data_IF_812807539615
#
_entry.id   IF_812807539615
#
_cell.length_a   1.000
_cell.length_b   1.000
_cell.length_c   1.000
_cell.angle_alpha   90.00
_cell.angle_beta   90.00
_cell.angle_gamma   90.00
#
_symmetry.space_group_name_H-M   'P 1'
#
loop_
_entity.id
_entity.type
_entity.pdbx_description
1 polymer ?
#
# COMPACT_ATOMS: atom_id res chain seq x y z
N UNK A 1 10.22 4.68 11.96
CA UNK A 1 10.51 3.81 12.64
C UNK A 1 9.33 3.52 13.65
N UNK A 2 9.02 4.83 14.42
CA UNK A 2 7.74 5.04 15.45
C UNK A 2 6.69 3.60 15.27
N UNK A 3 6.15 3.94 14.13
CA UNK A 3 4.82 3.50 13.55
C UNK A 3 4.74 1.37 13.60
N UNK A 4 5.78 1.22 13.73
CA UNK A 4 6.34 -0.49 13.48
C UNK A 4 6.40 -1.08 15.11
N UNK A 5 6.75 -0.01 16.01
CA UNK A 5 6.36 -0.40 17.30
C UNK A 5 4.95 -0.56 18.06
N UNK A 6 4.13 0.26 17.39
CA UNK A 6 2.92 0.08 18.30
C UNK A 6 2.23 -0.69 17.33
N UNK A 7 1.83 -1.39 16.29
CA UNK A 7 1.55 -2.66 15.48
C UNK A 7 2.15 -3.90 16.59
N UNK A 8 3.69 -4.52 17.01
CA UNK A 8 3.73 -5.29 18.01
C UNK A 8 3.28 -5.09 19.41
N UNK A 9 3.22 -3.86 19.72
CA UNK A 9 2.10 -3.66 21.02
C UNK A 9 0.45 -4.33 20.93
N UNK A 10 0.45 -4.69 19.89
CA UNK A 10 -1.21 -5.28 19.89
C UNK A 10 -1.89 -4.26 20.10
N UNK A 11 -2.12 -2.82 19.81
CA UNK A 11 -2.80 -1.73 20.05
C UNK A 11 -3.51 -1.94 18.69
N UNK A 12 -4.38 -1.85 18.33
CA UNK A 12 -5.30 -2.08 17.07
C UNK A 12 -5.55 -1.12 16.66
N UNK A 13 -4.15 -0.47 15.44
CA UNK A 13 -3.99 -0.01 14.50
C UNK A 13 -4.79 -0.57 13.71
N UNK A 14 -5.06 0.26 12.63
CA UNK A 14 -5.75 -0.41 11.58
C UNK A 14 -4.80 -0.72 10.58
N UNK A 15 -3.66 -0.80 10.70
CA UNK A 15 -2.57 -1.72 10.20
C UNK A 15 -1.76 -2.76 10.81
N UNK A 16 -2.24 -4.11 10.10
CA UNK A 16 -2.03 -5.49 10.37
C UNK A 16 -0.56 -5.85 9.59
N UNK A 17 0.22 -6.94 9.94
CA UNK A 17 1.52 -7.44 9.08
C UNK A 17 0.98 -9.46 9.09
N UNK A 18 0.43 -9.59 7.39
CA UNK A 18 -0.19 -11.02 7.19
C UNK A 18 1.15 -11.97 7.64
N UNK A 19 0.48 -12.61 6.84
CA UNK A 19 1.60 -14.33 7.01
C UNK A 19 2.03 -14.41 6.03
N UNK A 20 2.46 -13.55 4.73
CA UNK A 20 3.25 -13.30 3.74
C UNK A 20 4.30 -12.25 4.66
N UNK A 21 3.86 -11.39 5.61
CA UNK A 21 4.94 -10.75 5.91
C UNK A 21 4.72 -9.40 5.48
N UNK A 22 3.15 -8.98 4.86
CA UNK A 22 3.27 -7.89 3.96
C UNK A 22 2.13 -7.24 4.89
N UNK A 23 2.85 -5.97 5.00
CA UNK A 23 2.22 -4.31 5.99
C UNK A 23 0.92 -4.26 4.94
N UNK A 24 -0.61 -4.09 5.70
CA UNK A 24 -1.64 -3.95 5.80
C UNK A 24 -2.40 -2.67 6.03
N UNK A 25 -3.33 -1.78 5.60
CA UNK A 25 -3.73 -0.73 6.17
C UNK A 25 -5.45 -1.33 5.80
N UNK A 26 -6.31 -1.07 6.83
CA UNK A 26 -7.51 -1.64 6.35
C UNK A 26 -7.84 -2.78 4.98
N UNK A 27 -6.66 -3.65 5.08
CA UNK A 27 -6.90 -4.89 4.30
C UNK A 27 -5.76 -4.48 2.72
N UNK A 28 -6.04 -3.00 2.93
CA UNK A 28 -4.64 -2.64 1.07
C UNK A 28 -3.34 -2.78 1.89
N UNK A 29 -2.70 -3.31 0.53
CA UNK A 29 -1.02 -3.47 0.64
C UNK A 29 -0.65 -2.52 1.19
N UNK A 30 0.80 -2.08 1.99
CA UNK A 30 1.30 -0.50 2.50
C UNK A 30 2.57 -0.41 1.25
N UNK A 31 2.28 0.35 0.71
CA UNK A 31 3.41 0.78 -0.73
C UNK A 31 4.36 1.66 0.60
N UNK A 32 5.83 1.11 0.39
CA UNK A 32 6.90 2.02 1.12
C UNK A 32 6.88 3.32 0.40
N UNK A 33 7.69 4.91 1.19
CA UNK A 33 7.55 6.10 0.48
C UNK A 33 8.61 5.93 -0.01
N UNK A 34 8.99 5.01 -1.41
CA UNK A 34 10.11 4.96 -2.01
C UNK A 34 9.52 6.14 -3.56
N UNK A 35 9.97 7.04 -3.84
CA UNK A 35 9.33 7.40 -4.86
C UNK A 35 9.73 6.89 -6.39
N UNK A 36 10.51 5.89 -6.37
CA UNK A 36 10.79 5.09 -7.72
C UNK A 36 10.05 3.79 -8.03
N UNK A 37 9.88 3.46 -6.40
CA UNK A 37 8.73 2.08 -6.17
C UNK A 37 7.05 2.96 -6.81
N UNK A 38 6.88 3.49 -5.69
CA UNK A 38 5.44 4.39 -5.68
C UNK A 38 5.24 4.95 -7.45
N UNK A 39 5.85 5.00 -8.44
CA UNK A 39 6.07 5.89 -9.88
C UNK A 39 5.85 4.27 -10.83
N UNK A 40 6.48 2.80 -10.41
CA UNK A 40 6.80 1.88 -10.93
C UNK A 40 5.54 1.14 -10.92
N UNK A 41 4.95 1.37 -9.91
CA UNK A 41 3.44 0.72 -9.41
C UNK A 41 2.15 0.82 -10.07
N UNK A 42 2.16 2.67 -9.97
CA UNK A 42 1.60 3.59 -10.88
C UNK A 42 1.23 3.68 -12.52
N UNK A 43 2.43 3.45 -13.28
CA UNK A 43 2.98 3.12 -14.18
C UNK A 43 2.30 1.76 -15.33
N UNK A 44 2.76 0.80 -14.44
CA UNK A 44 1.92 -0.09 -14.13
C UNK A 44 0.16 -0.18 -14.30
N UNK A 45 -0.43 0.22 -13.44
CA UNK A 45 -1.92 0.30 -13.22
C UNK A 45 -2.11 1.06 -14.57
N UNK A 46 -1.45 2.26 -14.82
CA UNK A 46 -1.76 3.36 -15.93
C UNK A 46 -2.12 2.82 -17.08
N UNK A 47 -0.71 1.29 -17.20
CA UNK A 47 -0.75 0.81 -18.66
C UNK A 47 -1.55 -0.63 -18.70
N UNK A 48 -2.17 -0.68 -18.01
CA UNK A 48 -3.08 -1.60 -17.11
C UNK A 48 -4.11 -1.46 -18.50
N UNK A 49 -4.61 -2.57 -19.31
CA UNK A 49 -6.44 -2.41 -20.09
C UNK A 49 -6.98 -2.21 -19.31
N UNK A 50 -6.96 -2.59 -18.02
CA UNK A 50 -7.94 -2.16 -16.61
C UNK A 50 -8.36 -0.89 -16.01
N UNK A 51 -7.23 0.12 -16.73
CA UNK A 51 -7.39 1.40 -16.00
C UNK A 51 -8.18 2.12 -16.89
N UNK A 52 -8.62 2.70 -15.59
CA UNK A 52 -10.28 3.66 -15.74
C UNK A 52 -9.82 5.16 -15.72
N UNK A 53 -10.01 5.76 -16.46
CA UNK A 53 -9.74 7.27 -16.60
C UNK A 53 -11.47 8.35 -16.71
N UNK A 54 -11.75 8.42 -14.83
CA UNK A 54 -13.02 8.85 -14.93
C UNK A 54 -12.96 10.51 -15.23
N UNK A 55 -12.17 11.09 -16.16
CA UNK A 55 -12.25 12.49 -16.46
C UNK A 55 -11.44 12.95 -18.38
N UNK A 56 -11.42 11.42 -18.78
CA UNK A 56 -11.06 12.04 -20.00
C UNK A 56 -12.73 11.54 -20.99
N UNK A 57 -13.10 12.72 -21.08
CA UNK A 57 -13.72 13.34 -22.40
C UNK A 57 -13.50 13.92 -23.17
#
# INVERSE_FOLDING_TARGET
>A
MEKLVFINEGKETNMKVDESGVMRFHGRVCVPDVPKLKKMIMDEGHKSGLSIHPGVT
#
